data_IF_802975072954
#
_entry.id   IF_802975072954
#
_cell.length_a   1.000
_cell.length_b   1.000
_cell.length_c   1.000
_cell.angle_alpha   90.00
_cell.angle_beta   90.00
_cell.angle_gamma   90.00
#
_symmetry.space_group_name_H-M   'P 1'
#
loop_
_entity.id
_entity.type
_entity.pdbx_description
1 polymer ?
#
# COMPACT_ATOMS: atom_id res chain seq x y z
N UNK A 1 5.31 -2.84 16.07
CA UNK A 1 5.21 -1.51 15.48
C UNK A 1 6.11 -1.58 14.08
N UNK A 2 5.36 -0.93 13.21
CA UNK A 2 5.90 -1.32 11.65
C UNK A 2 6.30 0.17 10.80
N UNK A 3 7.24 0.51 10.11
CA UNK A 3 7.04 1.90 9.41
C UNK A 3 6.65 1.35 8.27
N UNK A 4 5.50 1.95 7.87
CA UNK A 4 4.91 2.08 7.00
C UNK A 4 4.67 3.05 5.68
N UNK A 5 4.48 3.19 4.26
CA UNK A 5 4.26 4.13 3.46
C UNK A 5 2.92 3.78 2.93
N UNK A 6 2.05 4.79 2.83
CA UNK A 6 1.20 4.97 1.94
C UNK A 6 1.10 5.85 0.74
N UNK A 7 0.48 5.15 -0.08
CA UNK A 7 0.53 5.73 -1.60
C UNK A 7 -1.11 5.52 -1.86
N UNK A 8 -1.60 6.87 -1.95
CA UNK A 8 -2.96 6.98 -2.60
C UNK A 8 -3.16 8.72 -3.16
N UNK A 9 -3.36 8.77 -4.10
CA UNK A 9 -3.69 10.02 -4.72
C UNK A 9 -4.60 10.76 -3.63
N UNK A 10 -5.36 9.97 -2.78
CA UNK A 10 -6.63 11.01 -2.29
C UNK A 10 -5.76 11.25 -0.96
N UNK A 11 -5.83 12.50 -0.60
CA UNK A 11 -5.61 12.79 0.64
C UNK A 11 -6.04 12.80 1.65
N UNK A 12 -7.57 12.49 1.80
CA UNK A 12 -8.47 12.49 2.74
C UNK A 12 -8.35 11.01 3.39
N UNK A 13 -8.06 9.88 2.08
CA UNK A 13 -7.73 8.34 2.63
C UNK A 13 -6.09 8.34 2.94
N UNK A 14 -5.22 9.03 2.73
CA UNK A 14 -3.95 8.85 3.39
C UNK A 14 -3.62 9.59 4.82
N UNK A 15 -4.73 10.64 5.23
CA UNK A 15 -5.26 11.08 6.26
C UNK A 15 -6.13 9.65 7.09
N UNK A 16 -7.14 9.11 6.43
CA UNK A 16 -7.77 7.86 7.24
C UNK A 16 -6.52 6.41 7.76
N UNK A 17 -6.06 6.05 6.74
CA UNK A 17 -5.18 5.18 7.11
C UNK A 17 -3.76 5.29 8.20
N UNK A 18 -3.17 6.86 8.23
CA UNK A 18 -2.29 7.46 8.68
C UNK A 18 -2.71 7.40 10.24
N UNK A 19 -4.06 7.83 10.65
CA UNK A 19 -4.60 7.67 11.78
C UNK A 19 -4.96 6.17 12.52
N UNK A 20 -5.45 5.62 11.74
CA UNK A 20 -5.51 4.22 12.03
C UNK A 20 -4.34 3.72 12.35
N UNK A 21 -3.00 3.79 11.83
CA UNK A 21 -1.85 3.02 11.93
C UNK A 21 -1.12 3.59 13.14
N UNK A 22 -1.17 5.32 13.21
CA UNK A 22 -0.77 6.02 14.40
C UNK A 22 -1.33 5.76 15.92
N UNK A 23 -2.81 5.63 15.79
CA UNK A 23 -3.40 4.99 17.11
C UNK A 23 -2.77 3.34 17.34
N UNK A 24 -2.51 2.85 16.41
CA UNK A 24 -2.16 1.53 16.63
C UNK A 24 -0.73 1.34 16.71
N UNK A 25 0.20 2.07 17.23
CA UNK A 25 1.81 1.77 17.34
C UNK A 25 2.70 1.65 16.22
N UNK A 26 1.90 2.13 14.99
CA UNK A 26 2.97 2.42 14.02
C UNK A 26 3.06 3.51 13.36
N UNK A 27 3.77 3.59 12.82
CA UNK A 27 4.47 5.16 12.58
C UNK A 27 4.79 4.82 10.91
N UNK A 28 4.15 5.85 10.38
CA UNK A 28 4.31 6.24 8.70
C UNK A 28 5.45 7.37 8.46
N UNK A 29 6.14 6.63 7.97
CA UNK A 29 7.46 7.38 7.44
C UNK A 29 7.51 7.80 5.99
N UNK A 30 5.99 7.93 5.07
CA UNK A 30 6.32 8.61 3.72
C UNK A 30 4.86 8.35 3.08
N UNK A 31 4.42 9.51 2.53
CA UNK A 31 2.89 9.40 2.06
C UNK A 31 2.94 9.85 0.71
N UNK A 32 2.86 9.27 -0.57
CA UNK A 32 2.98 8.96 -1.67
C UNK A 32 1.90 9.59 -2.40
N UNK A 33 1.51 10.09 -3.64
CA UNK A 33 0.34 10.80 -4.17
C UNK A 33 -0.02 10.08 -5.28
N UNK A 34 1.13 9.07 -6.16
CA UNK A 34 1.00 8.26 -7.09
C UNK A 34 2.15 7.49 -7.33
N UNK A 35 1.81 6.47 -7.98
CA UNK A 35 3.02 5.42 -8.23
C UNK A 35 4.25 5.59 -8.33
N UNK A 36 4.60 6.69 -9.45
CA UNK A 36 5.52 7.42 -9.66
C UNK A 36 6.62 7.51 -8.56
N UNK A 37 6.04 8.66 -7.59
CA UNK A 37 6.28 9.22 -6.61
C UNK A 37 6.68 7.79 -5.40
N UNK A 38 6.10 6.71 -5.39
CA UNK A 38 6.14 5.79 -4.28
C UNK A 38 7.42 5.24 -4.93
N UNK A 39 7.70 4.75 -6.31
CA UNK A 39 8.50 3.81 -6.18
C UNK A 39 10.31 5.42 -6.45
N UNK A 40 9.89 6.11 -6.32
CA UNK A 40 10.96 7.10 -6.46
C UNK A 40 11.55 7.29 -4.61
N UNK A 41 10.20 7.08 -3.79
CA UNK A 41 10.29 6.88 -2.53
C UNK A 41 10.66 5.80 -1.67
N UNK A 42 10.15 4.85 -2.17
CA UNK A 42 10.37 3.67 -1.64
C UNK A 42 11.97 3.09 -1.25
N UNK A 43 13.43 3.11 -1.97
CA UNK A 43 14.20 2.96 -1.93
C UNK A 43 15.14 3.73 -0.93
N UNK A 44 14.71 5.14 -0.87
CA UNK A 44 14.92 6.66 0.16
C UNK A 44 14.60 6.54 1.58
N UNK A 45 13.55 5.60 1.81
CA UNK A 45 12.86 5.44 2.73
C UNK A 45 12.46 4.15 3.29
N UNK A 46 12.65 3.03 2.98
CA UNK A 46 12.89 1.59 3.17
C UNK A 46 11.78 1.22 4.05
N UNK A 47 10.67 1.19 3.94
CA UNK A 47 9.69 0.91 4.92
C UNK A 47 9.28 -0.19 4.60
N UNK A 48 9.07 -0.78 5.81
CA UNK A 48 8.61 -2.22 6.30
C UNK A 48 7.81 -2.95 5.96
N UNK A 49 6.40 -1.82 5.17
CA UNK A 49 4.86 -2.28 4.78
C UNK A 49 4.51 -1.17 3.60
N UNK A 50 3.83 -1.44 2.60
CA UNK A 50 3.49 -0.41 1.81
C UNK A 50 1.77 -0.96 1.46
N UNK A 51 1.03 0.40 1.86
CA UNK A 51 0.00 0.72 1.62
C UNK A 51 -0.24 1.25 -0.20
N UNK A 52 -0.71 0.32 -0.90
CA UNK A 52 -1.07 1.20 -2.37
C UNK A 52 -2.09 0.78 -2.62
N UNK A 53 -2.91 2.07 -3.20
CA UNK A 53 -4.43 2.10 -4.22
C UNK A 53 -3.64 1.60 -5.64
N UNK A 54 -4.69 1.30 -6.46
CA UNK A 54 -4.11 1.14 -7.79
C UNK A 54 -4.27 2.16 -8.50
N UNK A 55 -5.66 2.88 -8.55
CA UNK A 55 -5.90 3.43 -9.38
C UNK A 55 -5.72 5.00 -9.60
N UNK A 56 -4.30 5.68 -9.75
CA UNK A 56 -3.69 6.81 -9.27
C UNK A 56 -3.26 7.18 -10.68
N UNK A 57 -3.05 8.86 -10.69
CA UNK A 57 -2.14 9.61 -12.09
C UNK A 57 -1.09 9.05 -12.33
N UNK A 58 -0.22 9.63 -13.35
CA UNK A 58 1.30 8.94 -13.38
C UNK A 58 1.44 7.64 -13.70
N UNK A 59 1.47 7.08 -12.58
CA UNK A 59 1.66 5.54 -12.51
C UNK A 59 0.83 4.57 -11.85
N UNK A 60 -0.54 3.56 -12.20
CA UNK A 60 -1.18 2.75 -11.63
C UNK A 60 -0.25 2.30 -10.94
N UNK A 61 -0.79 1.69 -9.32
CA UNK A 61 -0.35 0.66 -8.38
C UNK A 61 0.09 -0.42 -8.73
N UNK A 62 -0.63 -0.98 -10.09
CA UNK A 62 -0.01 -2.55 -10.02
C UNK A 62 1.51 -2.52 -10.63
N UNK A 63 1.81 -1.01 -11.49
CA UNK A 63 2.79 -1.04 -12.08
C UNK A 63 4.14 -0.34 -11.08
N UNK A 64 3.70 0.31 -10.61
CA UNK A 64 4.21 0.87 -9.36
C UNK A 64 4.75 -0.24 -8.24
N UNK A 65 3.73 -1.29 -7.88
CA UNK A 65 4.09 -2.49 -7.06
C UNK A 65 5.30 -3.91 -7.69
N UNK A 66 4.86 -4.00 -9.29
CA UNK A 66 6.13 -4.19 -10.03
C UNK A 66 7.51 -4.04 -10.16
N UNK A 67 7.52 -2.46 -10.38
CA UNK A 67 8.74 -2.08 -9.97
C UNK A 67 9.16 -1.64 -8.57
N UNK A 68 8.27 -2.08 -7.46
CA UNK A 68 9.21 -1.79 -6.00
C UNK A 68 9.36 -3.54 -5.99
N UNK A 69 8.88 -3.96 -6.40
CA UNK A 69 9.35 -6.04 -6.52
C UNK A 69 10.50 -5.90 -7.58
N UNK A 70 11.02 -5.48 -8.43
CA UNK A 70 12.09 -5.73 -8.81
C UNK A 70 12.95 -4.92 -8.25
N UNK A 71 13.24 -3.58 -7.46
CA UNK A 71 13.96 -2.83 -6.27
C UNK A 71 14.15 -3.68 -5.39
N UNK A 72 13.19 -4.77 -4.50
CA UNK A 72 13.32 -5.33 -3.61
C UNK A 72 12.42 -6.91 -3.21
N UNK A 73 12.77 -7.48 -4.19
CA UNK A 73 11.92 -9.07 -4.14
C UNK A 73 11.11 -9.14 -2.77
N UNK A 74 12.04 -8.64 -1.31
CA UNK A 74 11.04 -8.80 -0.03
C UNK A 74 10.45 -8.03 0.15
N UNK A 75 10.44 -6.99 -0.36
CA UNK A 75 9.05 -5.57 -0.29
C UNK A 75 7.78 -6.48 0.07
N UNK A 76 6.73 -5.61 1.33
CA UNK A 76 5.31 -6.19 1.38
C UNK A 76 4.62 -5.33 0.92
N UNK A 77 4.07 -5.23 0.29
CA UNK A 77 3.10 -4.30 -0.04
C UNK A 77 1.13 -4.87 -0.42
N UNK A 78 0.59 -3.93 0.22
CA UNK A 78 -0.80 -4.46 0.30
C UNK A 78 -1.48 -3.54 -0.38
N UNK A 79 -2.35 -4.13 -1.55
CA UNK A 79 -2.45 -3.30 -2.15
C UNK A 79 -4.40 -3.14 -1.77
N UNK A 80 -4.89 -1.88 -1.67
CA UNK A 80 -5.72 -0.68 -1.25
C UNK A 80 -6.90 -0.27 -2.03
N UNK A 81 -8.13 -0.87 -2.75
CA UNK A 81 -8.44 -0.24 -4.02
C UNK A 81 -10.57 -0.20 -3.41
N UNK A 82 -10.94 0.48 -4.14
CA UNK A 82 -12.53 0.26 -4.74
C UNK A 82 -13.08 -0.60 -5.73
N UNK A 83 -11.85 -1.19 -6.23
CA UNK A 83 -12.22 -2.39 -7.39
C UNK A 83 -11.70 -3.46 -6.85
N UNK A 84 -12.56 -4.19 -6.33
CA UNK A 84 -12.64 -5.55 -5.76
C UNK A 84 -12.90 -6.56 -6.71
N UNK A 85 -12.67 -6.20 -8.37
CA UNK A 85 -12.98 -7.58 -9.35
C UNK A 85 -11.82 -8.67 -9.01
N UNK A 86 -12.45 -9.93 -9.50
CA UNK A 86 -11.51 -11.06 -8.86
C UNK A 86 -10.16 -10.89 -9.97
N UNK A 87 -10.52 -10.40 -10.93
CA UNK A 87 -9.31 -10.18 -11.91
C UNK A 87 -8.27 -9.23 -11.91
N UNK A 88 -8.74 -7.83 -11.01
CA UNK A 88 -7.72 -7.23 -10.73
C UNK A 88 -6.92 -7.59 -9.39
N UNK A 89 -7.79 -8.37 -8.71
CA UNK A 89 -7.08 -9.05 -6.70
C UNK A 89 -6.28 -9.84 -7.19
N UNK A 90 -6.24 -10.83 -8.35
CA UNK A 90 -5.47 -12.22 -8.95
C UNK A 90 -4.27 -11.20 -9.72
N UNK A 91 -4.32 -10.25 -10.44
CA UNK A 91 -3.26 -9.58 -10.88
C UNK A 91 -2.39 -9.24 -9.83
N UNK A 92 -3.08 -8.45 -8.93
CA UNK A 92 -2.01 -8.07 -7.74
C UNK A 92 -1.38 -8.60 -7.23
N UNK A 93 -2.01 -10.16 -6.48
CA UNK A 93 -1.50 -10.79 -5.90
C UNK A 93 -0.19 -11.64 -6.76
N UNK A 94 -0.45 -12.07 -7.99
CA UNK A 94 0.47 -12.48 -9.65
C UNK A 94 1.80 -11.48 -9.06
N UNK A 95 1.11 -10.15 -8.92
CA UNK A 95 2.46 -9.41 -9.46
C UNK A 95 3.18 -9.09 -8.08
N UNK A 96 3.45 -9.73 -6.97
CA UNK A 96 3.83 -9.70 -5.82
C UNK A 96 3.29 -9.17 -4.33
N UNK A 97 1.98 -8.72 -4.66
CA UNK A 97 1.21 -7.86 -3.70
C UNK A 97 0.98 -9.31 -2.64
N UNK A 98 0.99 -8.63 -1.07
CA UNK A 98 0.73 -10.46 -0.27
C UNK A 98 -0.75 -10.12 0.12
N UNK A 99 -1.49 -9.00 0.18
CA UNK A 99 -2.84 -8.80 0.25
C UNK A 99 -3.48 -8.10 -0.30
N UNK A 100 -4.81 -7.66 -0.46
CA UNK A 100 -5.94 -6.77 -0.82
C UNK A 100 -6.97 -6.51 0.05
N UNK A 101 -6.83 -5.30 0.08
CA UNK A 101 -8.14 -4.55 0.88
C UNK A 101 -8.99 -3.63 0.07
N UNK A 102 -10.23 -4.55 0.00
CA UNK A 102 -11.42 -3.35 -0.81
C UNK A 102 -12.21 -2.16 0.06
N UNK A 103 -11.94 -0.96 -0.60
CA UNK A 103 -12.51 0.52 0.11
C UNK A 103 -14.03 0.08 -0.42
N UNK A 104 -15.08 0.72 0.87
CA UNK A 104 -14.49 1.04 1.98
C UNK A 104 -14.19 0.21 2.81
N UNK A 105 -13.41 0.32 3.85
CA UNK A 105 -12.54 -0.94 4.84
C UNK A 105 -12.38 -0.61 6.29
N UNK A 106 -12.69 -1.13 7.01
CA UNK A 106 -12.89 -0.13 8.29
C UNK A 106 -11.12 -0.81 9.35
N UNK A 107 -11.48 0.15 10.23
CA UNK A 107 -9.99 0.17 10.96
C UNK A 107 -9.64 -1.41 11.59
N UNK A 108 -10.15 -2.53 11.71
CA UNK A 108 -10.32 -3.72 12.28
C UNK A 108 -9.67 -4.17 10.69
N UNK A 109 -10.02 -4.25 9.80
CA UNK A 109 -9.46 -4.68 8.34
C UNK A 109 -8.30 -4.55 8.13
N UNK A 110 -7.72 -3.24 8.28
CA UNK A 110 -6.75 -2.97 8.34
C UNK A 110 -5.61 -3.34 9.44
N UNK A 111 -5.93 -3.78 10.38
CA UNK A 111 -5.14 -4.20 11.21
C UNK A 111 -5.24 -5.36 11.45
N UNK A 112 -6.07 -6.25 11.17
CA UNK A 112 -5.95 -7.64 10.56
C UNK A 112 -4.75 -8.33 9.62
N UNK A 113 -4.71 -7.20 8.32
CA UNK A 113 -4.05 -7.55 7.24
C UNK A 113 -2.11 -7.56 8.03
N UNK A 114 -2.17 -6.17 8.46
CA UNK A 114 -0.85 -5.99 9.51
C UNK A 114 -0.55 -7.63 10.18
N UNK A 115 -1.32 -8.05 10.92
CA UNK A 115 -0.85 -8.83 11.63
C UNK A 115 -0.70 -9.80 10.92
N UNK A 116 -1.02 -10.44 9.88
CA UNK A 116 -1.01 -11.52 8.54
C UNK A 116 0.21 -11.36 8.15
N UNK A 117 0.77 -10.10 7.36
CA UNK A 117 1.96 -9.78 6.93
C UNK A 117 3.45 -9.53 7.49
N UNK A 118 3.35 -8.95 8.73
CA UNK A 118 4.30 -8.60 9.59
C UNK A 118 4.39 -9.66 10.70
#
# INVERSE_FOLDING_TARGET
MAKVMIVDDAAFMRMVIKDILSKNGHEVVAECVDGLDAVQKYPQVNPELVFMDIVMPNMEGIDALKKIMEINPAAKVVMCSSIGQQSVVTDALKSGALDFIVKPFDAAKVLEVIGKVL
#
